data_IF_123982045158
#
_entry.id   IF_123982045158
#
_cell.length_a   1.000
_cell.length_b   1.000
_cell.length_c   1.000
_cell.angle_alpha   90.00
_cell.angle_beta   90.00
_cell.angle_gamma   90.00
#
_symmetry.space_group_name_H-M   'P 1'
#
loop_
_entity.id
_entity.type
_entity.pdbx_description
1 polymer ?
#
# COMPACT_ATOMS: atom_id res chain seq x y z
N UNK A 1 23.18 -7.43 12.95
CA UNK A 1 21.66 -7.96 12.11
C UNK A 1 21.60 -7.42 10.64
N UNK A 2 20.94 -8.72 9.84
CA UNK A 2 21.08 -7.95 8.06
C UNK A 2 19.77 -7.41 8.13
N UNK A 3 19.87 -6.10 7.46
CA UNK A 3 18.34 -5.18 7.23
C UNK A 3 17.85 -6.50 6.02
N UNK A 4 16.40 -6.67 6.46
CA UNK A 4 16.03 -7.58 4.99
C UNK A 4 15.57 -6.67 3.95
N UNK A 5 16.09 -7.28 3.10
CA UNK A 5 15.30 -6.62 2.10
C UNK A 5 14.13 -6.41 1.46
N UNK A 6 13.65 -4.94 1.11
CA UNK A 6 12.62 -4.91 1.28
C UNK A 6 11.83 -5.56 -0.25
N UNK A 7 10.82 -6.37 -0.26
CA UNK A 7 10.24 -7.22 -1.32
C UNK A 7 9.75 -6.44 -2.36
N UNK A 8 10.55 -6.31 -3.80
CA UNK A 8 9.97 -5.54 -4.83
C UNK A 8 9.08 -6.56 -5.93
N UNK A 9 8.03 -5.97 -6.33
CA UNK A 9 7.15 -6.75 -6.74
C UNK A 9 6.88 -5.87 -8.31
N UNK A 10 7.04 -6.62 -9.22
CA UNK A 10 6.68 -6.19 -10.56
C UNK A 10 5.47 -6.20 -11.11
N UNK A 11 4.74 -5.34 -11.61
CA UNK A 11 3.37 -5.61 -12.25
C UNK A 11 3.04 -4.58 -13.03
N UNK A 12 2.11 -5.21 -14.07
CA UNK A 12 1.70 -4.29 -14.98
C UNK A 12 2.05 -2.50 -14.43
N UNK A 13 2.39 -2.07 -15.85
CA UNK A 13 2.58 -0.85 -15.46
C UNK A 13 0.87 0.22 -15.32
N UNK A 14 -0.08 0.22 -15.78
CA UNK A 14 -1.42 0.71 -15.68
C UNK A 14 -1.82 0.51 -14.47
N UNK A 15 -1.61 -0.31 -13.42
CA UNK A 15 -2.27 -0.32 -12.31
C UNK A 15 -1.40 0.70 -11.18
N UNK A 16 -0.45 1.06 -11.76
CA UNK A 16 0.24 2.54 -11.34
C UNK A 16 -0.22 3.75 -11.15
N UNK A 17 -1.09 3.76 -12.75
CA UNK A 17 -1.21 5.11 -13.57
C UNK A 17 -2.01 5.73 -12.11
N UNK A 18 -1.53 7.34 -12.01
CA UNK A 18 -2.35 8.12 -11.28
C UNK A 18 -3.56 8.27 -12.25
N UNK A 19 -4.05 8.13 -13.31
CA UNK A 19 -5.31 8.46 -13.78
C UNK A 19 -4.90 10.34 -14.00
N UNK A 20 -6.09 10.57 -15.01
CA UNK A 20 -6.41 12.03 -15.48
C UNK A 20 -7.70 12.43 -14.65
N UNK A 21 -7.78 13.82 -13.77
CA UNK A 21 -8.91 14.39 -13.56
C UNK A 21 -9.93 14.91 -14.45
N UNK A 22 -11.33 14.09 -14.73
CA UNK A 22 -12.19 14.70 -15.59
C UNK A 22 -13.54 15.30 -14.94
N UNK A 23 -13.18 16.86 -15.44
CA UNK A 23 -14.33 17.65 -14.62
C UNK A 23 -15.91 17.17 -15.11
N UNK A 24 -16.08 16.81 -16.04
CA UNK A 24 -17.42 16.22 -17.19
C UNK A 24 -18.01 14.52 -15.91
N UNK A 25 -16.95 14.09 -15.81
CA UNK A 25 -17.39 13.35 -14.74
C UNK A 25 -17.18 13.08 -12.73
N UNK A 26 -16.74 14.04 -12.76
CA UNK A 26 -16.18 14.59 -11.63
C UNK A 26 -15.30 12.93 -10.65
N UNK A 27 -14.64 12.68 -11.46
CA UNK A 27 -13.68 11.53 -10.54
C UNK A 27 -12.37 11.59 -11.59
N UNK A 28 -11.12 10.60 -11.35
CA UNK A 28 -10.10 10.43 -11.98
C UNK A 28 -11.08 9.28 -12.84
N UNK A 29 -10.16 9.07 -14.19
CA UNK A 29 -10.44 8.45 -15.61
C UNK A 29 -9.02 7.40 -15.56
N UNK A 30 -8.72 6.04 -15.56
CA UNK A 30 -7.67 5.83 -16.13
C UNK A 30 -6.72 5.28 -15.01
N UNK A 31 -6.61 6.02 -13.75
CA UNK A 31 -6.47 5.20 -11.94
C UNK A 31 -6.11 3.73 -11.73
N UNK A 32 -5.20 3.29 -12.39
CA UNK A 32 -4.56 2.17 -11.84
C UNK A 32 -5.09 1.69 -10.42
N UNK A 33 -5.72 0.41 -10.00
CA UNK A 33 -6.09 0.00 -8.57
C UNK A 33 -5.12 0.11 -7.16
N UNK A 34 -3.58 0.17 -7.78
CA UNK A 34 -2.77 0.53 -6.73
C UNK A 34 -2.68 2.34 -6.18
N UNK A 35 -2.56 2.84 -7.41
CA UNK A 35 -2.83 4.38 -7.56
C UNK A 35 -3.90 4.58 -6.47
N UNK A 36 -5.15 4.46 -7.05
CA UNK A 36 -5.94 4.30 -6.13
C UNK A 36 -6.11 4.21 -4.95
N UNK A 37 -5.18 2.86 -4.69
CA UNK A 37 -5.50 2.67 -3.22
C UNK A 37 -4.61 3.70 -2.08
N UNK A 38 -3.77 4.24 -2.80
CA UNK A 38 -3.01 5.13 -2.13
C UNK A 38 -3.62 6.22 -0.96
N UNK A 39 -3.90 5.91 0.69
CA UNK A 39 -4.28 6.18 1.71
C UNK A 39 -3.29 6.75 2.57
N UNK A 40 -2.31 7.32 2.67
CA UNK A 40 -1.43 7.46 3.64
C UNK A 40 -2.10 9.21 4.34
N UNK A 41 -2.70 9.81 3.44
CA UNK A 41 -3.14 10.57 4.24
C UNK A 41 -4.64 10.49 4.73
N UNK A 42 -5.44 9.60 4.37
CA UNK A 42 -6.68 9.17 5.33
C UNK A 42 -5.97 8.20 6.33
N UNK A 43 -5.00 7.63 6.52
CA UNK A 43 -4.43 6.66 7.73
C UNK A 43 -4.22 7.82 8.80
N UNK A 44 -3.40 9.05 8.66
CA UNK A 44 -3.00 10.19 9.06
C UNK A 44 -4.17 10.90 9.70
N UNK A 45 -5.08 11.48 9.13
CA UNK A 45 -6.07 11.90 9.50
C UNK A 45 -7.23 11.07 9.75
N UNK A 46 -7.71 9.80 9.73
CA UNK A 46 -8.57 9.17 9.63
C UNK A 46 -8.96 8.09 10.28
N UNK A 47 -7.42 7.47 10.11
CA UNK A 47 -7.50 5.86 10.85
C UNK A 47 -8.29 4.98 9.16
N UNK A 48 -7.82 5.87 8.46
CA UNK A 48 -9.11 4.98 7.06
C UNK A 48 -7.54 4.64 6.15
N UNK A 49 -8.63 3.66 5.35
CA UNK A 49 -8.23 3.22 4.15
C UNK A 49 -8.96 3.54 2.60
N UNK A 50 -8.15 3.67 1.36
CA UNK A 50 -9.15 3.93 0.19
C UNK A 50 -9.53 2.44 0.13
N UNK A 51 -10.10 2.02 -0.84
CA UNK A 51 -10.41 0.74 -1.67
C UNK A 51 -9.36 0.18 -1.63
N UNK A 52 -9.06 -1.22 -1.27
CA UNK A 52 -7.59 -1.99 -0.77
C UNK A 52 -7.43 -2.51 -2.64
N UNK A 53 -6.57 -2.91 -2.82
CA UNK A 53 -6.29 -3.71 -4.04
C UNK A 53 -5.84 -4.91 -3.57
N UNK A 54 -5.79 -6.02 -4.67
CA UNK A 54 -5.60 -7.49 -4.34
C UNK A 54 -4.21 -7.82 -5.22
N UNK A 55 -3.35 -8.39 -4.72
CA UNK A 55 -2.06 -8.62 -5.42
C UNK A 55 -2.17 -10.54 -5.31
N UNK A 56 -2.14 -11.50 -5.71
CA UNK A 56 -1.74 -12.26 -5.63
C UNK A 56 -2.78 -13.40 -4.48
N UNK A 57 -3.51 -12.81 -4.51
CA UNK A 57 -4.95 -13.17 -3.48
C UNK A 57 -4.65 -12.72 -2.04
N UNK A 58 -4.02 -11.51 -1.85
CA UNK A 58 -3.56 -10.63 -0.82
C UNK A 58 -3.94 -9.43 -0.38
N UNK A 59 -4.49 -8.97 -0.15
CA UNK A 59 -5.35 -7.43 0.21
C UNK A 59 -4.09 -6.78 0.33
N UNK A 60 -4.06 -4.85 -0.20
CA UNK A 60 -3.30 -4.37 0.06
C UNK A 60 -3.24 -2.74 0.02
N UNK A 61 -2.92 -2.24 1.05
CA UNK A 61 -2.88 -1.04 0.93
C UNK A 61 -1.85 0.18 0.73
N UNK A 62 -1.85 0.97 -0.82
CA UNK A 62 -0.87 1.98 -0.78
C UNK A 62 -0.99 2.91 -0.05
N UNK A 63 0.79 3.00 0.55
CA UNK A 63 0.89 4.16 1.81
C UNK A 63 2.08 5.51 1.33
N UNK A 64 2.62 4.72 0.25
CA UNK A 64 3.61 5.56 -0.19
C UNK A 64 3.58 5.51 -2.40
N UNK A 65 3.40 7.03 -2.75
CA UNK A 65 3.75 6.93 -4.42
C UNK A 65 5.13 7.61 -4.49
N UNK A 66 5.96 6.93 -5.70
CA UNK A 66 6.83 7.90 -6.50
C UNK A 66 7.36 7.59 -7.54
N UNK A 67 7.39 8.41 -8.22
CA UNK A 67 8.14 8.56 -9.77
C UNK A 67 9.47 8.43 -9.90
N UNK A 68 10.07 8.87 -8.95
CA UNK A 68 12.29 8.95 -9.44
C UNK A 68 12.44 7.40 -8.72
N UNK A 69 13.49 6.67 -9.03
CA UNK A 69 13.66 6.68 -10.37
C UNK A 69 12.56 6.41 -11.48
N UNK A 70 11.70 5.63 -11.26
CA UNK A 70 10.36 5.03 -11.93
C UNK A 70 9.24 4.80 -11.17
N UNK A 71 8.31 4.86 -11.73
CA UNK A 71 6.89 4.76 -11.14
C UNK A 71 6.26 3.82 -10.19
N UNK A 72 6.45 3.75 -8.93
CA UNK A 72 6.53 2.74 -7.91
C UNK A 72 5.71 3.37 -6.51
N UNK A 73 5.24 1.91 -6.18
CA UNK A 73 4.38 1.88 -5.15
C UNK A 73 4.65 1.25 -3.60
N UNK A 74 4.81 1.81 -2.62
CA UNK A 74 5.28 1.29 -1.19
C UNK A 74 3.85 0.88 -0.89
N UNK A 75 3.47 -0.36 -0.25
CA UNK A 75 1.83 -0.84 0.38
C UNK A 75 2.12 -2.04 1.43
N UNK A 76 1.61 -1.92 2.14
CA UNK A 76 1.14 -2.96 2.82
C UNK A 76 0.37 -4.15 2.89
N UNK A 77 0.54 -5.11 3.42
CA UNK A 77 -0.50 -6.41 3.64
C UNK A 77 -2.21 -5.66 4.18
N UNK A 78 -3.33 -6.03 4.27
CA UNK A 78 -4.28 -5.89 4.93
C UNK A 78 -4.70 -7.23 5.49
N UNK A 79 -4.85 -7.28 6.68
CA UNK A 79 -5.36 -8.68 8.12
C UNK A 79 -6.44 -7.87 8.56
N UNK A 80 -7.79 -8.47 8.76
CA UNK A 80 -8.70 -8.46 9.49
C UNK A 80 -8.29 -8.20 10.76
N UNK A 81 -8.88 -7.21 11.50
CA UNK A 81 -8.38 -7.25 12.33
C UNK A 81 -8.28 -8.49 13.60
N UNK A 82 -9.23 -9.06 13.76
CA UNK A 82 -10.04 -10.48 14.34
C UNK A 82 -8.80 -11.49 14.15
N UNK A 83 -8.84 -11.60 12.91
CA UNK A 83 -7.56 -12.81 12.39
C UNK A 83 -6.31 -12.48 12.76
N UNK A 84 -5.64 -10.73 13.79
CA UNK A 84 -4.14 -10.39 13.23
C UNK A 84 -4.03 -11.13 15.28
N UNK A 85 -3.24 -11.95 15.43
CA UNK A 85 -2.25 -11.95 16.47
C UNK A 85 -1.04 -10.96 17.22
N UNK A 86 -1.14 -10.12 16.71
CA UNK A 86 -0.02 -9.54 17.19
C UNK A 86 -0.05 -8.19 17.80
N UNK A 87 0.62 -7.95 18.22
CA UNK A 87 0.30 -6.22 18.98
C UNK A 87 -0.45 -5.19 18.21
N UNK A 88 -1.53 -4.42 18.24
CA UNK A 88 -1.66 -3.07 17.45
C UNK A 88 -1.40 -2.02 17.85
N UNK A 89 -1.60 -0.98 17.00
CA UNK A 89 -1.17 0.71 17.65
C UNK A 89 -2.36 1.52 16.76
N UNK A 90 -1.67 2.79 16.57
CA UNK A 90 -2.71 3.68 16.04
C UNK A 90 -1.76 4.29 15.58
N UNK A 91 -1.96 5.41 14.31
CA UNK A 91 -1.12 5.85 13.56
C UNK A 91 -0.52 7.48 14.78
N UNK A 92 -1.81 7.68 15.17
CA UNK A 92 -1.36 9.04 16.20
C UNK A 92 -0.32 8.46 17.47
N UNK A 93 -0.41 7.17 18.04
CA UNK A 93 0.75 6.34 18.84
C UNK A 93 2.12 6.49 17.89
N UNK A 94 1.73 5.78 16.75
CA UNK A 94 3.09 5.53 16.24
C UNK A 94 3.59 6.82 15.58
N UNK A 95 3.48 8.14 15.17
CA UNK A 95 4.45 9.14 14.94
C UNK A 95 4.64 9.82 16.33
N UNK A 96 4.24 9.24 17.50
CA UNK A 96 4.91 9.87 18.46
C UNK A 96 5.95 9.20 19.20
N UNK A 97 6.10 8.19 18.59
CA UNK A 97 7.73 7.24 18.53
C UNK A 97 8.40 7.79 17.79
N UNK A 98 8.35 9.01 16.62
CA UNK A 98 8.92 9.82 16.04
C UNK A 98 10.21 8.96 14.95
N UNK A 99 11.43 9.11 15.41
CA UNK A 99 12.20 7.89 14.70
C UNK A 99 12.30 6.91 14.42
N UNK A 100 12.06 6.50 15.82
CA UNK A 100 12.31 4.76 16.36
C UNK A 100 11.68 4.13 15.51
N UNK A 101 10.22 4.69 14.94
CA UNK A 101 8.78 4.48 14.15
C UNK A 101 9.34 4.08 12.91
N UNK A 102 10.26 5.07 12.34
CA UNK A 102 10.81 5.19 10.87
C UNK A 102 11.68 4.55 10.52
N UNK A 103 12.68 3.79 11.57
CA UNK A 103 13.78 3.01 11.62
C UNK A 103 13.47 1.20 11.91
N UNK A 104 12.04 1.07 12.07
CA UNK A 104 11.51 -0.24 12.17
C UNK A 104 11.82 -0.96 10.40
N UNK A 105 11.98 -2.03 10.92
CA UNK A 105 12.13 -2.87 9.52
C UNK A 105 11.24 -3.46 9.01
N UNK A 106 10.15 -3.19 9.80
CA UNK A 106 9.00 -3.90 9.38
C UNK A 106 8.09 -2.85 8.55
N UNK A 107 8.47 -1.67 8.80
CA UNK A 107 8.06 -0.51 8.51
C UNK A 107 7.19 0.59 9.50
N UNK A 108 6.99 1.76 9.54
CA UNK A 108 6.42 2.43 10.01
C UNK A 108 4.99 2.02 10.15
N UNK A 109 4.36 1.85 9.65
CA UNK A 109 2.73 1.41 9.42
C UNK A 109 2.20 0.23 10.23
N UNK A 110 3.59 -0.81 10.56
CA UNK A 110 3.42 -1.89 10.84
C UNK A 110 2.19 -1.92 11.93
N UNK A 111 1.43 -2.73 12.19
CA UNK A 111 0.38 -2.85 13.24
C UNK A 111 -0.50 -1.74 13.40
N UNK A 112 -0.23 -0.67 12.97
CA UNK A 112 -1.36 0.17 12.39
C UNK A 112 -2.82 -0.29 12.01
N UNK A 113 -3.77 0.17 12.95
CA UNK A 113 -5.10 -0.16 12.83
C UNK A 113 -5.93 0.67 11.53
N UNK A 114 -6.65 0.20 10.73
CA UNK A 114 -7.28 0.89 10.07
C UNK A 114 -8.75 0.49 9.61
N UNK A 115 -9.31 1.51 8.82
CA UNK A 115 -11.01 0.93 8.54
C UNK A 115 -10.89 1.22 6.99
N UNK A 116 -11.79 -0.26 6.34
CA UNK A 116 -12.34 0.21 5.32
C UNK A 116 -13.89 -0.69 5.01
N UNK A 117 -14.69 0.35 4.38
CA UNK A 117 -15.89 -0.12 4.35
C UNK A 117 -16.50 -0.74 5.62
N UNK A 118 -16.80 -0.18 7.32
CA UNK A 118 -16.86 -0.37 8.27
C UNK A 118 -16.43 -1.72 8.95
N UNK A 119 -14.90 -2.48 8.53
CA UNK A 119 -14.55 -3.43 8.83
C UNK A 119 -13.18 -2.94 9.12
N UNK A 120 -12.24 -3.38 10.30
CA UNK A 120 -11.56 -3.10 11.05
C UNK A 120 -10.23 -4.22 10.18
N UNK A 121 -8.76 -3.53 9.64
CA UNK A 121 -7.86 -3.80 9.12
C UNK A 121 -6.67 -3.58 9.85
N UNK A 122 -5.36 -4.36 10.25
CA UNK A 122 -4.19 -4.10 10.61
C UNK A 122 -3.17 -4.09 9.04
N UNK A 123 -2.27 -3.20 9.12
CA UNK A 123 -0.93 -3.29 8.02
C UNK A 123 -0.35 -3.99 8.54
N UNK A 124 0.22 -4.79 7.93
CA UNK A 124 1.18 -6.19 8.06
C UNK A 124 2.38 -5.58 7.05
N UNK A 125 3.79 -5.46 7.99
CA UNK A 125 4.70 -5.17 7.56
C UNK A 125 5.49 -7.01 7.04
N UNK A 126 6.93 -6.42 6.63
CA UNK A 126 7.29 -5.71 6.26
C UNK A 126 6.75 -5.10 4.62
N UNK A 127 6.84 -3.99 3.95
CA UNK A 127 6.28 -3.11 3.18
C UNK A 127 6.69 -4.02 1.80
N UNK A 128 5.97 -4.10 1.11
CA UNK A 128 6.43 -4.10 -0.37
C UNK A 128 6.52 -3.07 -1.49
N UNK A 129 7.37 -3.02 -2.10
CA UNK A 129 7.42 -2.02 -3.16
C UNK A 129 6.82 -2.56 -4.68
N UNK A 130 5.96 -1.68 -5.34
CA UNK A 130 5.21 -2.14 -6.54
C UNK A 130 6.18 -1.45 -7.76
N UNK A 131 6.45 -2.42 -8.59
CA UNK A 131 7.20 -1.44 -9.55
C UNK A 131 6.40 -1.92 -11.02
N UNK A 132 6.53 -0.78 -11.70
CA UNK A 132 6.44 -1.25 -13.54
C UNK A 132 7.16 -2.52 -13.83
N UNK A 133 6.59 -3.26 -14.55
CA UNK A 133 7.28 -4.64 -15.43
C UNK A 133 7.64 -3.90 -16.33
N UNK A 134 8.63 -4.83 -17.20
CA UNK A 134 8.37 -4.87 -18.89
C UNK A 134 7.53 -5.45 -19.60
N UNK A 135 7.30 -4.81 -20.35
CA UNK A 135 5.96 -5.26 -21.22
C UNK A 135 5.90 -6.36 -21.74
N UNK A 136 7.51 -7.50 -21.73
CA UNK A 136 7.44 -8.65 -22.51
C UNK A 136 7.55 -10.00 -21.74
N UNK A 137 7.53 -9.27 -20.13
CA UNK A 137 7.75 -10.06 -19.31
C UNK A 137 6.35 -10.38 -18.63
N UNK A 138 5.27 -9.99 -19.38
CA UNK A 138 3.76 -10.43 -18.93
C UNK A 138 3.45 -11.50 -19.43
N UNK A 139 4.02 -11.66 -21.05
CA UNK A 139 3.50 -12.52 -22.03
C UNK A 139 3.95 -13.95 -21.61
N UNK A 140 4.93 -14.37 -21.00
CA UNK A 140 5.43 -15.83 -20.60
C UNK A 140 4.93 -16.77 -19.47
N UNK A 141 3.66 -16.28 -19.15
CA UNK A 141 2.77 -17.16 -18.07
C UNK A 141 1.76 -17.81 -18.89
N UNK A 142 1.35 -17.26 -20.20
CA UNK A 142 -0.22 -17.89 -20.61
C UNK A 142 0.72 -19.60 -21.19
N UNK A 143 0.05 -20.59 -20.39
CA UNK A 143 0.26 -21.76 -21.45
C UNK A 143 -1.30 -22.55 -20.03
#
# INVERSE_FOLDING_TARGET
MSARPITTITVDPDRLHHGVWSDKHSKTIGEGDIAASYSADLIAVHGRVRRPFVHQGVLWACVGMSNHPFECAKAYRLVEAERFAGETTTYAEKTRDGDAARADLFGFYRGVRVTQGGRDYILVGPPAVFIAGEEEQLGLFTD
#
